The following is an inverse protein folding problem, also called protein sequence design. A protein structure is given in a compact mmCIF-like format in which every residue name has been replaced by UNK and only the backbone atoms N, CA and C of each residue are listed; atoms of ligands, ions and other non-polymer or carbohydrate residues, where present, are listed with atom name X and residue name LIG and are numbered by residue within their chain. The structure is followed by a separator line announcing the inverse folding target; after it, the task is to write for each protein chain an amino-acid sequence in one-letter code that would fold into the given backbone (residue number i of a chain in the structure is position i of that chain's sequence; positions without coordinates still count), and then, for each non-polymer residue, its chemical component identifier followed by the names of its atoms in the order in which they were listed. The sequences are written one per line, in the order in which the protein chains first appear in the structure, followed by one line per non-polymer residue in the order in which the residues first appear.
data_IF_140936493741
#
_entry.id   IF_140936493741
#
_cell.length_a   1.000
_cell.length_b   1.000
_cell.length_c   1.000
_cell.angle_alpha   90.00
_cell.angle_beta   90.00
_cell.angle_gamma   90.00
#
_symmetry.space_group_name_H-M   'P 1'
#
loop_
_entity.id
_entity.type
_entity.pdbx_description
1 polymer ?
#
# COMPACT_ATOMS: atom_id res chain seq x y z
N UNK A 1 -4.74 23.47 6.65
CA UNK A 1 -4.51 22.75 5.33
C UNK A 1 -4.81 21.15 5.28
N UNK A 2 -3.68 20.85 5.85
CA UNK A 2 -4.03 18.83 5.84
C UNK A 2 -5.01 18.00 6.57
N UNK A 3 -5.63 19.03 7.53
CA UNK A 3 -6.86 18.73 8.31
C UNK A 3 -8.35 19.14 8.03
N UNK A 4 -8.36 20.19 7.20
CA UNK A 4 -9.08 20.87 6.17
C UNK A 4 -9.52 19.67 4.99
N UNK A 5 -8.48 19.26 4.41
CA UNK A 5 -8.31 17.85 3.22
C UNK A 5 -9.09 17.27 3.59
N UNK A 6 -8.53 16.63 5.45
CA UNK A 6 -9.39 15.05 5.80
C UNK A 6 -10.46 15.28 5.97
N UNK A 7 -11.05 16.35 6.24
CA UNK A 7 -12.41 16.70 6.79
C UNK A 7 -13.32 16.71 5.43
N UNK A 8 -12.77 17.39 4.68
CA UNK A 8 -13.59 17.66 3.26
C UNK A 8 -13.55 16.06 2.41
N UNK A 9 -12.43 14.69 2.55
CA UNK A 9 -11.85 13.98 2.46
C UNK A 9 -13.55 12.27 3.36
N UNK A 10 -13.59 13.31 4.23
CA UNK A 10 -15.07 12.39 5.26
C UNK A 10 -16.26 13.00 4.62
N UNK A 11 -16.31 14.15 3.87
CA UNK A 11 -17.70 14.89 3.99
C UNK A 11 -18.51 14.15 2.49
N UNK A 12 -16.79 13.96 1.44
CA UNK A 12 -17.16 13.41 0.17
C UNK A 12 -17.62 12.08 -0.15
N UNK A 13 -17.67 11.28 1.64
CA UNK A 13 -17.51 9.77 1.45
C UNK A 13 -16.31 8.93 0.44
N UNK A 14 -15.56 10.14 0.23
CA UNK A 14 -14.28 9.88 -0.72
C UNK A 14 -13.40 8.43 -0.16
N UNK A 15 -13.98 8.20 0.99
CA UNK A 15 -12.90 7.63 2.27
C UNK A 15 -13.51 5.99 2.02
N UNK A 16 -12.89 5.10 1.25
CA UNK A 16 -13.65 4.08 1.39
C UNK A 16 -14.07 3.27 2.95
N UNK A 17 -15.06 2.67 3.17
CA UNK A 17 -15.22 2.19 4.06
C UNK A 17 -14.40 0.39 4.06
N UNK A 18 -13.39 0.54 4.45
CA UNK A 18 -12.78 -0.66 3.74
C UNK A 18 -12.96 -1.90 5.03
N UNK A 19 -13.97 -2.50 5.27
CA UNK A 19 -14.01 -3.56 5.87
C UNK A 19 -13.18 -4.87 5.55
N UNK A 20 -12.46 -5.32 6.43
CA UNK A 20 -11.71 -6.79 6.77
C UNK A 20 -10.45 -6.24 6.21
N UNK A 21 -9.75 -5.35 7.71
CA UNK A 21 -8.56 -5.12 7.93
C UNK A 21 -7.97 -5.98 9.31
N UNK A 22 -8.81 -7.07 9.37
CA UNK A 22 -8.02 -7.85 10.25
C UNK A 22 -7.08 -8.82 9.97
N UNK A 23 -6.01 -9.31 10.44
CA UNK A 23 -4.85 -10.08 10.53
C UNK A 23 -5.37 -11.06 9.92
N UNK A 24 -6.41 -11.73 10.16
CA UNK A 24 -6.96 -13.14 9.37
C UNK A 24 -7.92 -12.85 7.91
N UNK A 25 -8.44 -11.95 8.11
CA UNK A 25 -8.70 -11.26 6.52
C UNK A 25 -7.64 -11.03 5.54
N UNK A 26 -6.31 -10.63 6.07
CA UNK A 26 -5.19 -9.86 5.19
C UNK A 26 -4.43 -11.34 5.00
N UNK A 27 -4.44 -12.38 5.40
CA UNK A 27 -4.11 -13.88 5.47
C UNK A 27 -4.33 -14.46 4.46
N UNK A 28 -3.59 -14.83 3.28
CA UNK A 28 -3.76 -15.65 2.26
C UNK A 28 -3.95 -17.18 2.59
N UNK A 29 -2.77 -17.63 4.05
CA UNK A 29 -2.63 -19.01 4.67
C UNK A 29 -3.35 -18.97 5.61
N UNK A 30 -4.62 -19.99 5.69
CA UNK A 30 -4.65 -20.51 7.28
C UNK A 30 -3.83 -21.35 7.82
N UNK A 31 -2.89 -20.94 8.40
CA UNK A 31 -2.31 -22.53 9.18
C UNK A 31 -1.78 -23.59 8.96
N UNK A 32 -0.23 -23.84 8.37
CA UNK A 32 0.50 -25.32 9.45
C UNK A 32 1.72 -24.71 10.21
N UNK A 33 1.58 -25.36 11.13
CA UNK A 33 2.54 -25.49 12.14
C UNK A 33 3.90 -24.94 12.04
N UNK A 34 4.52 -24.90 13.77
CA UNK A 34 5.77 -24.04 14.11
C UNK A 34 7.09 -23.83 13.55
N UNK A 35 7.49 -23.82 12.64
CA UNK A 35 8.68 -24.21 11.64
C UNK A 35 9.98 -22.99 11.40
N UNK A 36 10.29 -22.14 12.55
CA UNK A 36 11.17 -21.42 12.56
C UNK A 36 11.38 -19.95 11.79
N UNK A 37 10.94 -18.73 11.90
CA UNK A 37 11.43 -17.57 11.82
C UNK A 37 12.22 -17.76 10.80
N UNK A 38 12.53 -18.34 9.67
CA UNK A 38 13.91 -17.97 8.81
C UNK A 38 13.78 -16.38 8.42
N UNK A 39 14.54 -15.82 8.75
CA UNK A 39 14.57 -14.48 8.39
C UNK A 39 14.02 -13.84 7.12
N UNK A 40 13.06 -13.93 6.73
CA UNK A 40 12.18 -13.41 5.55
C UNK A 40 12.98 -11.94 5.49
N UNK A 41 13.29 -11.15 5.28
CA UNK A 41 13.63 -9.96 5.04
C UNK A 41 11.95 -8.75 4.56
N UNK A 42 11.55 -8.31 5.51
CA UNK A 42 10.20 -8.00 5.63
C UNK A 42 10.21 -6.80 4.88
N UNK A 43 9.60 -6.62 3.11
CA UNK A 43 9.44 -5.75 2.19
C UNK A 43 8.95 -4.58 2.74
N UNK A 44 9.76 -3.45 2.04
CA UNK A 44 9.48 -2.17 2.61
C UNK A 44 8.40 -2.11 1.78
N UNK A 45 7.22 -1.33 2.59
CA UNK A 45 6.41 -0.62 1.65
C UNK A 45 6.90 0.45 0.28
N UNK A 46 6.54 0.22 -0.91
CA UNK A 46 6.95 1.23 -1.93
C UNK A 46 6.29 2.48 -1.84
N UNK A 47 7.04 3.86 -1.71
CA UNK A 47 6.64 5.34 -1.96
C UNK A 47 5.01 5.49 -2.81
N UNK A 48 4.75 4.66 -3.42
CA UNK A 48 3.76 4.59 -4.30
C UNK A 48 2.76 3.10 -4.35
N UNK A 49 3.13 2.68 -3.32
CA UNK A 49 2.26 1.36 -3.11
C UNK A 49 1.12 1.13 -2.96
N UNK A 50 -0.18 0.41 -2.86
CA UNK A 50 -1.61 0.45 -2.85
C UNK A 50 -1.32 -0.45 -1.70
N UNK A 51 -2.11 0.53 -0.06
CA UNK A 51 -1.57 0.50 1.40
C UNK A 51 -2.58 -0.85 1.67
N UNK A 52 -3.93 -1.22 1.28
CA UNK A 52 -3.59 -2.40 1.12
C UNK A 52 -3.16 -3.98 0.77
N UNK A 53 -2.75 -3.72 -0.26
CA UNK A 53 -1.68 -4.66 -1.29
C UNK A 53 -0.58 -4.89 -0.08
N UNK A 54 -0.01 -3.48 0.30
CA UNK A 54 1.18 -3.54 1.36
C UNK A 54 1.00 -4.26 2.70
N UNK A 55 -0.40 -4.21 3.31
CA UNK A 55 -0.86 -5.04 4.42
C UNK A 55 -0.96 -6.47 4.01
N UNK A 56 -1.53 -7.21 3.35
CA UNK A 56 -1.41 -8.46 2.59
C UNK A 56 -0.47 -8.98 3.18
N UNK A 57 0.51 -8.27 1.97
CA UNK A 57 1.97 -8.49 1.68
C UNK A 57 2.64 -9.15 2.87
N UNK A 58 2.53 -7.82 3.61
CA UNK A 58 2.73 -7.33 5.50
C UNK A 58 2.22 -8.99 6.16
N UNK A 59 1.18 -9.59 6.02
CA UNK A 59 0.53 -10.30 7.02
C UNK A 59 0.76 -11.96 6.29
N UNK A 60 1.19 -11.69 5.37
CA UNK A 60 1.72 -12.70 4.24
C UNK A 60 2.71 -13.36 4.96
N UNK A 61 3.95 -12.48 5.15
CA UNK A 61 5.17 -12.59 5.39
C UNK A 61 5.26 -13.10 6.73
N UNK A 62 4.65 -12.97 7.65
CA UNK A 62 4.25 -13.16 9.06
C UNK A 62 3.25 -14.41 9.42
N UNK A 63 2.91 -15.20 8.89
CA UNK A 63 2.39 -16.24 9.12
C UNK A 63 2.63 -17.22 10.15
N UNK A 64 3.46 -17.20 10.54
CA UNK A 64 4.36 -18.12 11.24
C UNK A 64 4.40 -17.39 12.68
N UNK A 65 4.33 -15.77 12.49
CA UNK A 65 4.57 -15.16 14.03
C UNK A 65 3.59 -14.94 14.75
N UNK A 66 2.31 -15.56 14.64
CA UNK A 66 1.45 -16.11 15.30
C UNK A 66 0.13 -14.51 15.50
N UNK A 67 -0.67 -14.75 16.48
CA UNK A 67 -1.57 -13.64 16.70
C UNK A 67 -1.32 -12.97 17.71
N UNK A 68 0.02 -12.75 17.93
CA UNK A 68 0.28 -11.31 18.54
C UNK A 68 0.44 -9.77 18.29
N UNK A 69 -1.06 -9.27 18.36
CA UNK A 69 -1.24 -7.49 17.72
C UNK A 69 0.34 -6.62 18.14
N UNK A 70 0.48 -6.89 19.17
CA UNK A 70 1.71 -5.94 19.81
C UNK A 70 3.22 -6.28 18.82
N UNK A 71 3.51 -7.37 18.49
CA UNK A 71 4.65 -7.64 18.13
C UNK A 71 4.35 -7.15 16.57
N UNK A 72 3.25 -7.80 15.85
CA UNK A 72 2.83 -7.29 14.70
C UNK A 72 2.82 -5.68 14.61
N UNK A 73 2.11 -4.95 15.22
CA UNK A 73 2.66 -3.21 15.48
C UNK A 73 3.82 -3.24 15.51
N UNK A 74 4.99 -3.93 16.34
CA UNK A 74 6.06 -3.34 16.50
C UNK A 74 6.91 -3.72 15.29
N UNK A 75 6.28 -4.92 14.73
CA UNK A 75 7.29 -5.41 13.50
C UNK A 75 6.56 -4.58 12.40
N UNK A 76 5.39 -3.81 11.61
CA UNK A 76 5.46 -3.10 11.23
C UNK A 76 6.21 -2.06 10.74
N UNK A 77 6.69 -1.19 11.63
CA UNK A 77 7.81 -0.09 11.49
C UNK A 77 8.74 -0.21 10.60
N UNK A 78 8.95 -2.07 10.73
CA UNK A 78 9.85 -2.03 9.74
C UNK A 78 9.90 -2.83 8.25
N UNK A 79 8.81 -2.40 7.90
CA UNK A 79 8.18 -2.81 6.47
C UNK A 79 8.30 -1.25 6.21
N UNK A 80 8.25 -0.01 6.93
CA UNK A 80 7.93 1.23 6.25
C UNK A 80 8.66 1.75 6.12
N UNK A 81 9.16 2.63 4.90
CA UNK A 81 10.42 3.61 4.93
C UNK A 81 9.66 5.40 4.12
N UNK A 82 10.51 6.11 4.37
CA UNK A 82 10.33 7.59 3.98
C UNK A 82 8.81 8.40 4.72
N UNK A 83 8.44 8.89 3.78
CA UNK A 83 6.84 9.16 4.65
C UNK A 83 5.97 8.53 5.31
N UNK A 84 6.25 7.09 5.30
CA UNK A 84 5.53 6.25 6.04
C UNK A 84 6.37 5.95 7.29
N UNK A 85 7.09 5.64 7.14
CA UNK A 85 7.87 5.60 8.39
C UNK A 85 7.73 6.79 9.37
N UNK A 86 8.29 8.21 8.67
CA UNK A 86 7.88 9.02 9.58
C UNK A 86 6.48 9.86 10.03
N UNK A 87 5.12 9.06 9.29
CA UNK A 87 4.30 9.05 9.96
C UNK A 87 4.23 8.11 10.98
N UNK A 88 4.62 6.82 10.97
CA UNK A 88 4.79 5.96 12.12
C UNK A 88 5.04 6.39 13.10
N UNK A 89 6.47 7.46 13.29
CA UNK A 89 7.33 7.62 14.34
C UNK A 89 6.52 9.12 15.22
N UNK A 90 6.19 9.84 13.99
CA UNK A 90 5.31 11.06 14.40
C UNK A 90 4.09 10.87 15.59
N UNK A 91 3.46 9.46 15.44
CA UNK A 91 2.27 9.25 16.22
C UNK A 91 2.64 8.75 17.45
N UNK A 92 3.85 8.89 18.12
CA UNK A 92 3.73 8.56 19.54
C UNK A 92 3.06 8.94 20.48
N UNK A 93 1.66 10.09 19.91
CA UNK A 93 0.59 10.53 20.64
C UNK A 93 -0.44 9.50 20.77
N UNK A 94 -0.79 9.17 19.35
CA UNK A 94 -1.86 7.95 19.47
C UNK A 94 -1.96 6.38 19.83
N UNK A 95 -1.34 6.20 20.89
CA UNK A 95 -1.53 4.54 20.70
C UNK A 95 -2.52 3.83 20.48
N UNK A 96 -2.19 3.14 18.96
CA UNK A 96 -3.24 2.28 18.72
C UNK A 96 -3.43 1.34 19.41
N UNK A 97 -4.64 0.99 19.75
CA UNK A 97 -4.47 -0.59 20.91
C UNK A 97 -5.25 -1.63 20.47
N UNK A 98 -5.04 -2.13 18.87
CA UNK A 98 -4.79 -3.09 18.33
C UNK A 98 -4.59 -3.13 16.84
N UNK A 99 -4.31 -3.90 16.00
CA UNK A 99 -3.50 -4.02 14.91
C UNK A 99 -4.70 -3.53 13.97
N UNK A 100 -5.85 -3.85 14.03
CA UNK A 100 -7.04 -3.00 13.11
C UNK A 100 -6.70 -1.34 13.14
N UNK A 101 -6.67 -0.77 14.66
CA UNK A 101 -6.40 0.48 14.85
C UNK A 101 -5.69 1.14 14.15
N UNK A 102 -4.65 0.67 13.88
CA UNK A 102 -3.43 0.63 13.00
C UNK A 102 -3.53 0.52 11.58
N UNK A 103 -3.85 -0.76 11.17
CA UNK A 103 -4.53 -0.83 9.88
C UNK A 103 -5.45 0.32 8.90
N UNK A 104 -6.54 0.50 9.62
CA UNK A 104 -7.23 1.28 9.57
C UNK A 104 -6.91 2.88 9.43
N UNK A 105 -5.71 3.74 10.29
CA UNK A 105 -5.41 4.81 9.91
C UNK A 105 -4.18 4.75 8.91
N UNK A 106 -3.52 3.44 8.86
CA UNK A 106 -2.83 3.49 7.57
C UNK A 106 -3.30 3.56 6.31
N UNK A 107 -4.22 2.45 6.28
CA UNK A 107 -5.07 3.10 4.78
C UNK A 107 -5.52 4.41 4.78
N UNK A 108 -6.22 4.92 5.72
CA UNK A 108 -7.14 5.95 5.63
C UNK A 108 -5.80 7.17 5.24
N UNK A 109 -4.67 6.88 5.49
CA UNK A 109 -3.48 8.43 5.91
C UNK A 109 -2.75 8.29 4.16
N UNK A 110 -3.08 6.58 3.71
CA UNK A 110 -2.64 6.58 2.29
C UNK A 110 -3.34 5.83 1.42
N UNK A 111 -4.14 5.93 1.48
CA UNK A 111 -5.38 5.70 0.46
C UNK A 111 -5.45 5.67 -0.79
N UNK A 112 -4.60 7.39 -0.68
CA UNK A 112 -4.68 8.24 -2.47
C UNK A 112 -3.19 8.12 -2.08
N UNK A 113 -2.11 7.44 -1.80
CA UNK A 113 -1.52 6.69 -2.02
C UNK A 113 -1.01 5.51 -3.30
N UNK A 114 -2.29 5.59 -4.19
CA UNK A 114 -2.67 4.45 -4.86
C UNK A 114 -1.72 5.11 -6.24
N UNK A 115 -1.21 4.58 -7.07
CA UNK A 115 -0.74 4.89 -7.91
C UNK A 115 -2.03 5.08 -8.96
N UNK A 116 -2.18 6.77 -9.49
CA UNK A 116 -2.86 6.71 -10.56
C UNK A 116 -2.55 5.89 -11.84
N UNK A 117 -3.44 4.83 -11.90
CA UNK A 117 -2.95 3.70 -13.31
C UNK A 117 -3.26 4.85 -14.33
N UNK A 118 -2.24 5.06 -15.16
CA UNK A 118 -2.35 5.72 -16.46
C UNK A 118 -3.58 5.30 -17.43
N UNK A 119 -4.42 6.12 -17.87
CA UNK A 119 -5.39 5.46 -18.34
C UNK A 119 -5.06 5.88 -19.85
N UNK A 120 -5.14 5.54 -21.38
CA UNK A 120 -5.42 5.18 -22.54
C UNK A 120 -5.19 6.84 -22.83
N UNK A 121 -5.69 7.65 -22.26
CA UNK A 121 -5.52 9.21 -22.42
C UNK A 121 -4.12 9.97 -22.13
N UNK A 122 -3.76 9.71 -20.88
CA UNK A 122 -2.49 10.08 -20.21
C UNK A 122 -1.05 8.87 -20.92
N UNK A 123 -1.50 7.69 -21.51
CA UNK A 123 -0.53 7.32 -22.09
C UNK A 123 -0.46 7.98 -23.96
N UNK A 124 -1.71 8.70 -24.43
CA UNK A 124 -1.10 9.49 -26.02
C UNK A 124 -0.81 10.82 -25.57
N UNK A 125 -0.93 10.74 -24.38
CA UNK A 125 -0.19 12.57 -24.06
C UNK A 125 1.52 12.07 -23.66
N UNK A 126 2.06 10.82 -23.80
CA UNK A 126 3.38 11.25 -22.91
C UNK A 126 4.18 11.96 -24.52
N UNK A 127 4.69 12.66 -24.01
CA UNK A 127 6.09 13.45 -24.89
C UNK A 127 7.33 12.66 -24.54
N UNK A 128 8.48 12.87 -25.29
CA UNK A 128 9.34 12.83 -25.28
C UNK A 128 10.06 13.63 -24.42
N UNK A 129 10.74 13.97 -23.44
CA UNK A 129 11.28 15.13 -22.91
C UNK A 129 12.85 15.22 -23.34
N UNK A 130 13.12 17.16 -23.29
CA UNK A 130 14.23 17.20 -23.76
C UNK A 130 15.89 16.75 -23.35
N UNK A 131 15.65 15.80 -22.36
CA UNK A 131 16.18 15.56 -21.28
C UNK A 131 16.89 14.37 -21.65
N UNK A 132 15.48 13.37 -22.23
CA UNK A 132 15.97 12.06 -22.00
C UNK A 132 16.26 11.61 -23.72
N UNK A 133 16.71 10.35 -24.03
CA UNK A 133 17.15 9.91 -25.40
C UNK A 133 15.86 9.18 -25.53
N UNK A 134 15.54 9.10 -27.08
CA UNK A 134 14.25 7.73 -27.74
C UNK A 134 14.41 7.04 -26.81
N UNK A 135 15.48 5.96 -26.77
CA UNK A 135 15.02 5.22 -25.79
C UNK A 135 14.63 5.18 -24.68
N UNK A 136 15.24 6.04 -23.81
CA UNK A 136 14.88 6.02 -22.54
C UNK A 136 13.29 6.30 -22.59
N UNK A 137 13.25 6.87 -23.82
CA UNK A 137 11.61 7.23 -23.77
C UNK A 137 10.53 6.31 -23.84
N UNK A 138 10.99 5.06 -25.02
CA UNK A 138 10.36 3.95 -25.11
C UNK A 138 10.03 3.31 -24.29
N UNK A 139 11.44 3.11 -23.34
CA UNK A 139 11.45 2.29 -21.73
C UNK A 139 10.11 2.53 -21.00
N UNK A 140 10.08 4.06 -20.79
CA UNK A 140 9.15 4.87 -19.69
C UNK A 140 7.79 4.45 -20.50
N UNK A 141 7.35 4.77 -21.97
CA UNK A 141 6.17 4.90 -22.50
C UNK A 141 5.59 2.82 -22.06
N UNK A 142 6.89 2.58 -22.69
CA UNK A 142 6.13 0.75 -22.64
C UNK A 142 5.99 0.17 -21.18
N UNK A 143 6.72 0.82 -20.33
CA UNK A 143 6.61 0.47 -18.73
C UNK A 143 5.16 1.06 -18.31
N UNK A 144 4.92 2.45 -18.70
CA UNK A 144 3.07 2.64 -18.44
C UNK A 144 2.22 2.42 -19.07
N UNK A 145 2.33 1.69 -20.16
CA UNK A 145 1.63 1.09 -21.35
C UNK A 145 1.02 -0.22 -20.99
N UNK A 146 1.82 -0.93 -20.19
CA UNK A 146 1.43 -2.13 -19.66
C UNK A 146 0.95 -2.24 -18.14
N UNK A 147 0.70 -1.14 -17.55
CA UNK A 147 0.20 -0.50 -16.32
C UNK A 147 -1.62 -0.06 -17.28
N UNK A 148 -1.50 0.55 -18.32
CA UNK A 148 -3.30 0.40 -18.83
C UNK A 148 -3.31 -0.62 -19.41
N UNK A 149 -2.55 -1.82 -19.68
CA UNK A 149 -3.46 -3.37 -20.38
C UNK A 149 -3.64 -3.87 -19.10
N UNK A 150 -2.76 -3.50 -18.02
CA UNK A 150 -3.38 -4.91 -16.51
C UNK A 150 -4.78 -4.23 -16.07
N UNK A 151 -5.17 -2.97 -16.36
CA UNK A 151 -6.16 -2.10 -16.26
C UNK A 151 -7.60 -2.45 -16.78
N UNK A 152 -7.59 -3.13 -17.45
CA UNK A 152 -8.79 -3.99 -18.41
C UNK A 152 -9.46 -5.23 -17.44
N UNK A 153 -10.66 -4.90 -17.03
CA UNK A 153 -11.07 -5.92 -16.36
C UNK A 153 -11.93 -6.81 -17.28
N UNK A 154 -11.55 -8.36 -17.11
CA UNK A 154 -11.87 -9.26 -18.10
C UNK A 154 -13.92 -9.09 -18.36
N UNK A 155 -13.87 -8.43 -18.29
CA UNK A 155 -15.56 -7.98 -19.01
C UNK A 155 -15.80 -6.64 -20.21
N UNK A 156 -14.43 -6.75 -20.50
CA UNK A 156 -14.25 -5.85 -21.87
C UNK A 156 -13.55 -7.05 -23.23
N UNK A 157 -13.80 -8.27 -22.44
CA UNK A 157 -12.63 -8.95 -23.47
C UNK A 157 -13.77 -9.41 -24.64
#
# INVERSE_FOLDING_TARGET
MKEEIRKAMKELNCIPEVAGLSYEDLCIHQFEHPGRVQGTKIRHLRRNGEPLAHLRAYCDQLVGVGRDEALLMRLFSRSLNGEALEWFTSHETKQWFSWNALAKDFVERFAYNVEIVPDRYSLEKMKQKPTESYREFTYRWQKEAARVRLSMSEKEI
#
